data_IF_037995767498
#
_entry.id   IF_037995767498
#
_cell.length_a   1.000
_cell.length_b   1.000
_cell.length_c   1.000
_cell.angle_alpha   90.00
_cell.angle_beta   90.00
_cell.angle_gamma   90.00
#
_symmetry.space_group_name_H-M   'P 1'
#
loop_
_entity.id
_entity.type
_entity.pdbx_description
1 polymer ?
#
# COMPACT_ATOMS: atom_id res chain seq x y z
N UNK A 1 -21.95 -32.78 46.27
CA UNK A 1 -20.38 -32.15 46.27
C UNK A 1 -19.96 -32.06 44.78
N UNK A 2 -20.57 -31.33 43.93
CA UNK A 2 -20.32 -31.29 42.63
C UNK A 2 -19.03 -30.34 42.44
N UNK A 3 -17.85 -29.85 42.18
CA UNK A 3 -17.43 -28.92 42.03
C UNK A 3 -17.13 -28.84 40.64
N UNK A 4 -17.76 -27.69 39.91
CA UNK A 4 -17.37 -27.25 38.59
C UNK A 4 -15.92 -26.59 38.57
N UNK A 5 -15.20 -27.25 37.34
CA UNK A 5 -14.06 -26.63 37.30
C UNK A 5 -14.32 -25.78 36.01
N UNK A 6 -14.21 -24.59 36.55
CA UNK A 6 -14.18 -23.62 35.13
C UNK A 6 -13.23 -23.62 34.29
N UNK A 7 -12.24 -23.78 33.01
CA UNK A 7 -11.85 -24.16 32.48
C UNK A 7 -11.41 -22.12 31.98
N UNK A 8 -10.14 -21.35 32.61
CA UNK A 8 -9.90 -20.58 32.09
C UNK A 8 -9.34 -20.79 30.91
N UNK A 9 -9.88 -19.65 29.80
CA UNK A 9 -9.48 -19.42 28.89
C UNK A 9 -8.58 -18.46 28.72
N UNK A 10 -7.58 -19.10 28.63
CA UNK A 10 -6.24 -18.37 28.96
C UNK A 10 -6.40 -17.20 27.47
N UNK A 11 -6.82 -15.98 27.55
CA UNK A 11 -6.50 -14.80 26.54
C UNK A 11 -4.93 -15.02 26.02
N UNK A 12 -4.32 -15.27 24.86
CA UNK A 12 -2.87 -15.02 24.50
C UNK A 12 -2.85 -13.86 24.68
N UNK A 13 -1.55 -13.72 25.82
CA UNK A 13 -1.14 -12.13 25.46
C UNK A 13 -0.42 -11.64 24.40
N UNK A 14 -1.06 -10.20 23.64
CA UNK A 14 -0.76 -9.90 22.46
C UNK A 14 0.53 -9.19 22.75
N UNK A 15 1.81 -9.84 22.24
CA UNK A 15 2.68 -9.07 22.41
C UNK A 15 2.33 -7.68 22.21
N UNK A 16 3.55 -6.55 22.79
CA UNK A 16 2.93 -4.93 23.46
C UNK A 16 3.07 -4.65 21.66
N UNK A 17 2.20 -3.51 21.45
CA UNK A 17 2.09 -3.30 20.30
C UNK A 17 3.02 -2.52 19.68
N UNK A 18 4.20 -1.77 20.28
CA UNK A 18 5.41 -1.26 19.86
C UNK A 18 6.28 -1.92 20.73
N UNK A 19 7.93 -2.00 20.55
CA UNK A 19 8.81 -2.32 21.98
C UNK A 19 9.16 -1.21 22.64
N UNK A 20 8.80 -1.25 23.58
CA UNK A 20 8.81 -0.08 24.76
C UNK A 20 10.25 0.47 24.81
N UNK A 21 11.43 -0.31 24.39
CA UNK A 21 12.79 0.22 23.47
C UNK A 21 13.14 0.98 22.48
N UNK A 22 11.81 1.13 21.73
CA UNK A 22 11.76 2.25 20.39
C UNK A 22 11.32 3.53 21.18
N UNK A 23 10.35 3.87 21.86
CA UNK A 23 9.54 4.61 22.33
C UNK A 23 10.75 5.33 23.17
N UNK A 24 11.31 4.40 23.88
CA UNK A 24 12.45 5.49 24.91
C UNK A 24 13.79 6.27 24.22
N UNK A 25 13.76 5.94 22.89
CA UNK A 25 14.64 6.21 22.15
C UNK A 25 14.15 7.63 21.33
N UNK A 26 13.33 8.14 21.51
CA UNK A 26 12.38 9.02 20.41
C UNK A 26 12.77 10.41 21.59
N UNK A 27 12.54 11.90 20.63
CA UNK A 27 12.23 13.25 21.37
C UNK A 27 10.86 12.76 22.22
N UNK A 28 11.31 13.71 23.42
CA UNK A 28 9.68 13.94 24.17
C UNK A 28 8.64 14.28 23.48
N UNK A 29 8.79 14.97 22.51
CA UNK A 29 7.35 15.53 21.68
C UNK A 29 6.59 14.50 20.78
N UNK A 30 7.42 13.60 20.75
CA UNK A 30 6.37 12.00 19.72
C UNK A 30 6.11 10.85 20.70
N UNK A 31 6.36 11.27 22.30
CA UNK A 31 6.18 9.93 23.07
C UNK A 31 4.20 9.96 22.78
N UNK A 32 3.62 10.93 23.08
CA UNK A 32 2.47 11.08 22.43
C UNK A 32 1.94 10.47 21.09
N UNK A 33 2.53 10.94 20.27
CA UNK A 33 1.92 10.03 19.11
C UNK A 33 2.30 8.33 18.71
N UNK A 34 3.53 8.17 19.52
CA UNK A 34 3.82 6.72 19.25
C UNK A 34 2.65 6.15 20.32
N UNK A 35 2.21 6.47 21.08
CA UNK A 35 0.64 6.02 22.02
C UNK A 35 -0.37 5.99 21.33
N UNK A 36 -0.48 6.81 20.44
CA UNK A 36 -1.36 6.84 19.47
C UNK A 36 -1.55 5.73 18.37
N UNK A 37 -0.18 5.88 17.88
CA UNK A 37 0.11 4.64 16.80
C UNK A 37 -0.01 3.09 17.61
N UNK A 38 0.28 3.35 18.79
CA UNK A 38 0.15 1.77 18.98
C UNK A 38 -1.02 1.40 19.96
N UNK A 39 -1.89 2.32 20.32
CA UNK A 39 -3.43 2.34 20.51
C UNK A 39 -4.29 1.94 19.10
N UNK A 40 -4.02 2.51 17.85
CA UNK A 40 -4.30 2.33 16.50
C UNK A 40 -4.30 1.04 16.37
N UNK A 41 -2.77 0.87 16.18
CA UNK A 41 -1.99 -0.99 15.81
C UNK A 41 -2.60 -1.58 16.59
N UNK A 42 -3.20 -1.62 17.95
CA UNK A 42 -3.77 -2.52 18.78
C UNK A 42 -5.38 -2.78 18.35
N UNK A 43 -5.84 -1.45 17.99
CA UNK A 43 -7.46 -1.50 17.60
C UNK A 43 -7.50 -2.10 16.55
N UNK A 44 -6.55 -2.01 15.64
CA UNK A 44 -6.38 -2.79 13.88
C UNK A 44 -6.12 -4.01 14.23
N UNK A 45 -5.44 -4.46 14.94
CA UNK A 45 -5.02 -5.80 15.34
C UNK A 45 -6.00 -6.66 15.93
N UNK A 46 -7.21 -5.56 16.82
CA UNK A 46 -8.24 -6.02 17.51
C UNK A 46 -9.51 -5.89 15.87
N UNK A 47 -9.21 -5.40 15.56
CA UNK A 47 -10.52 -4.74 14.59
C UNK A 47 -10.16 -5.90 13.28
N UNK A 48 -8.82 -6.20 12.97
CA UNK A 48 -8.76 -7.74 12.09
C UNK A 48 -9.13 -9.24 12.95
N UNK A 49 -9.08 -9.09 14.38
CA UNK A 49 -8.93 -10.12 14.84
C UNK A 49 -11.04 -10.12 15.04
N UNK A 50 -11.29 -8.74 15.58
CA UNK A 50 -12.67 -8.65 15.72
C UNK A 50 -13.66 -9.11 14.17
N UNK A 51 -13.09 -8.77 12.99
CA UNK A 51 -12.89 -9.34 11.69
C UNK A 51 -13.39 -10.90 11.67
N UNK A 52 -12.61 -11.65 12.20
CA UNK A 52 -13.06 -12.73 12.52
C UNK A 52 -14.54 -13.09 12.86
N UNK A 53 -15.19 -11.79 13.60
CA UNK A 53 -16.39 -12.13 14.67
C UNK A 53 -17.23 -10.93 13.43
N UNK A 54 -16.79 -10.00 13.06
CA UNK A 54 -17.52 -8.89 11.72
C UNK A 54 -17.34 -9.90 10.52
N UNK A 55 -18.31 -10.53 10.07
CA UNK A 55 -18.56 -11.38 8.92
C UNK A 55 -18.92 -10.26 7.94
N UNK A 56 -18.13 -9.37 6.95
CA UNK A 56 -17.72 -8.76 6.39
C UNK A 56 -16.70 -7.97 5.66
N UNK A 57 -15.96 -8.02 5.01
CA UNK A 57 -15.39 -7.70 4.06
C UNK A 57 -15.15 -6.21 4.08
N UNK A 58 -13.92 -5.27 4.65
CA UNK A 58 -13.68 -3.79 5.19
C UNK A 58 -13.87 -3.45 3.57
N UNK A 59 -13.89 -2.16 3.85
CA UNK A 59 -14.44 -0.82 2.69
C UNK A 59 -13.03 -0.96 1.76
N UNK A 60 -13.04 -0.73 0.76
CA UNK A 60 -11.93 -0.87 -0.17
C UNK A 60 -11.08 -2.42 -0.57
N UNK A 61 -11.52 -3.47 0.36
CA UNK A 61 -10.75 -4.78 0.16
C UNK A 61 -11.15 -5.63 -1.20
N UNK A 62 -12.12 -5.10 -1.75
CA UNK A 62 -12.56 -6.14 -3.05
C UNK A 62 -11.67 -6.29 -4.24
N UNK A 63 -10.66 -5.29 -4.48
CA UNK A 63 -9.13 -5.85 -5.46
C UNK A 63 -8.53 -6.98 -5.05
N UNK A 64 -8.43 -6.44 -3.24
CA UNK A 64 -7.17 -7.85 -2.95
C UNK A 64 -8.19 -8.73 -2.78
N UNK A 65 -8.98 -9.17 -2.54
CA UNK A 65 -10.43 -10.32 -2.82
C UNK A 65 -9.95 -10.92 -3.93
N UNK A 66 -9.96 -10.34 -5.30
CA UNK A 66 -10.24 -10.46 -6.62
C UNK A 66 -8.72 -10.89 -6.64
N UNK A 67 -7.32 -10.58 -5.97
CA UNK A 67 -6.21 -11.03 -6.03
C UNK A 67 -6.00 -12.40 -5.46
N UNK A 68 -6.63 -12.32 -4.25
CA UNK A 68 -6.62 -13.69 -3.63
C UNK A 68 -7.37 -14.89 -4.23
N UNK A 69 -8.51 -14.52 -4.94
CA UNK A 69 -9.05 -15.77 -6.05
C UNK A 69 -8.18 -16.21 -6.90
N UNK A 70 -7.21 -15.34 -7.50
CA UNK A 70 -6.25 -15.32 -8.81
C UNK A 70 -5.22 -16.82 -7.67
N UNK A 71 -4.74 -16.21 -6.55
CA UNK A 71 -3.99 -17.05 -5.67
C UNK A 71 -4.35 -18.69 -5.45
N UNK A 72 -5.56 -18.55 -5.13
CA UNK A 72 -6.66 -19.77 -4.84
C UNK A 72 -6.66 -20.70 -5.96
N UNK A 73 -6.96 -20.27 -7.65
CA UNK A 73 -6.54 -20.61 -8.51
C UNK A 73 -5.46 -21.49 -8.90
N UNK A 74 -4.31 -20.76 -8.04
CA UNK A 74 -2.74 -21.02 -8.50
C UNK A 74 -2.54 -21.61 -7.53
N UNK A 75 -2.92 -22.20 -6.36
CA UNK A 75 -2.27 -23.18 -5.20
C UNK A 75 -2.43 -22.59 -3.82
N UNK A 76 -3.26 -21.74 -3.63
CA UNK A 76 -3.93 -21.45 -2.29
C UNK A 76 -4.50 -20.12 -2.11
N UNK A 77 -4.83 -19.36 -0.95
CA UNK A 77 -4.97 -18.42 -0.17
C UNK A 77 -3.60 -17.83 0.45
N UNK A 78 -3.11 -17.43 0.60
CA UNK A 78 -2.30 -16.93 1.83
C UNK A 78 -2.52 -17.41 2.89
N UNK A 79 -1.63 -17.37 3.95
CA UNK A 79 -2.37 -17.50 5.33
C UNK A 79 -1.18 -17.17 6.06
N UNK A 80 -1.89 -16.39 7.74
CA UNK A 80 -1.07 -16.66 8.82
C UNK A 80 -0.61 -15.12 8.40
N UNK A 81 0.91 -14.96 9.03
CA UNK A 81 2.00 -14.06 8.67
C UNK A 81 1.51 -13.27 7.22
N UNK A 82 1.95 -14.02 6.23
CA UNK A 82 1.63 -13.19 5.10
C UNK A 82 0.55 -12.67 4.66
N UNK A 83 -0.55 -13.34 4.99
CA UNK A 83 -1.76 -13.30 4.68
C UNK A 83 -2.43 -11.55 5.49
N UNK A 84 -1.59 -11.40 6.62
CA UNK A 84 -1.55 -9.89 7.50
C UNK A 84 -0.54 -9.15 7.32
N UNK A 85 0.69 -9.54 6.14
CA UNK A 85 1.04 -8.32 5.81
C UNK A 85 0.58 -7.79 4.41
N UNK A 86 0.23 -8.63 3.21
CA UNK A 86 -0.68 -8.50 2.23
C UNK A 86 -1.80 -7.17 2.87
N UNK A 87 -2.70 -7.69 3.76
CA UNK A 87 -3.68 -6.83 4.32
C UNK A 87 -3.23 -5.14 5.00
N UNK A 88 -2.07 -5.12 5.46
CA UNK A 88 -1.11 -4.24 5.52
C UNK A 88 -0.61 -3.47 5.29
N UNK A 89 -0.24 -4.10 3.44
CA UNK A 89 0.28 -3.38 2.76
C UNK A 89 -0.36 -2.87 1.75
N UNK A 90 -1.84 -3.29 1.19
CA UNK A 90 -2.80 -2.83 0.85
C UNK A 90 -3.82 -2.07 1.13
N UNK A 91 -3.93 -2.06 2.44
CA UNK A 91 -4.40 -0.43 3.29
C UNK A 91 -3.57 0.31 3.41
N UNK A 92 -1.90 0.41 3.48
CA UNK A 92 -0.92 1.18 2.85
C UNK A 92 -1.29 2.21 1.60
N UNK A 93 -1.14 0.89 0.46
CA UNK A 93 -1.65 1.22 -0.72
C UNK A 93 -2.75 2.12 -0.70
N UNK A 94 -3.91 1.75 -0.14
CA UNK A 94 -4.82 2.83 -0.47
C UNK A 94 -4.93 4.16 0.37
N UNK A 95 -4.62 4.15 1.38
CA UNK A 95 -3.83 5.21 2.41
C UNK A 95 -2.94 6.13 1.33
N UNK A 96 -1.89 5.62 0.71
CA UNK A 96 -1.11 6.37 -0.04
C UNK A 96 -1.79 6.91 -1.76
N UNK A 97 -2.70 6.38 -2.09
CA UNK A 97 -4.12 6.67 -2.80
C UNK A 97 -4.87 7.82 -2.64
N UNK A 98 -5.22 7.52 -1.15
CA UNK A 98 -6.03 9.17 -0.46
C UNK A 98 -5.56 10.05 -0.07
N UNK A 99 -4.08 10.11 -0.41
CA UNK A 99 -2.86 11.57 0.27
C UNK A 99 -2.28 11.65 -1.25
N UNK A 100 -2.30 10.85 -2.09
CA UNK A 100 -2.09 11.16 -3.67
C UNK A 100 -3.43 11.14 -4.37
N UNK A 101 -4.70 12.22 -3.97
CA UNK A 101 -6.49 12.10 -3.98
C UNK A 101 -6.41 12.46 -5.34
N UNK A 102 -5.44 13.54 -6.14
CA UNK A 102 -5.62 14.40 -7.37
C UNK A 102 -4.81 13.42 -8.64
N UNK A 103 -4.40 12.30 -8.17
CA UNK A 103 -3.85 11.15 -9.35
C UNK A 103 -2.42 10.92 -9.55
N UNK A 104 -2.32 10.30 -10.34
CA UNK A 104 -1.11 10.00 -10.83
C UNK A 104 -0.04 11.50 -11.80
N UNK A 105 0.92 11.73 -12.01
CA UNK A 105 0.86 13.05 -12.77
C UNK A 105 1.59 12.75 -14.31
N UNK A 106 1.28 11.50 -14.42
CA UNK A 106 1.93 10.96 -15.41
C UNK A 106 1.43 9.68 -16.32
N UNK A 107 0.03 9.57 -16.11
CA UNK A 107 -1.74 8.53 -16.32
C UNK A 107 -2.04 9.12 -17.23
N UNK A 108 -2.55 8.76 -18.62
CA UNK A 108 -3.08 8.91 -19.44
C UNK A 108 -4.59 9.38 -18.70
N UNK A 109 -5.04 8.52 -18.40
CA UNK A 109 -6.41 8.67 -17.79
C UNK A 109 -6.43 9.63 -16.79
N UNK A 110 -5.60 9.36 -15.78
CA UNK A 110 -5.45 10.91 -14.88
C UNK A 110 -5.09 12.45 -15.30
N UNK A 111 -4.43 12.50 -15.97
CA UNK A 111 -4.43 13.51 -16.87
C UNK A 111 -5.59 13.90 -17.61
N UNK A 112 -6.13 13.00 -18.39
CA UNK A 112 -7.77 13.63 -18.78
C UNK A 112 -8.90 13.48 -18.05
N UNK A 113 -8.78 13.32 -16.73
CA UNK A 113 -9.70 13.33 -15.75
C UNK A 113 -9.79 14.56 -15.00
N UNK A 114 -8.16 15.54 -14.98
CA UNK A 114 -7.61 16.17 -14.25
C UNK A 114 -7.46 17.32 -15.12
N UNK A 115 -7.61 17.62 -16.38
CA UNK A 115 -7.32 18.43 -17.18
C UNK A 115 -5.88 18.70 -17.03
N UNK A 116 -4.81 17.89 -16.80
CA UNK A 116 -3.22 17.79 -16.75
C UNK A 116 -3.30 18.52 -15.40
N UNK A 117 -4.31 19.00 -13.90
CA UNK A 117 -3.96 19.16 -12.68
C UNK A 117 -2.91 18.93 -12.00
N UNK A 118 -3.21 17.01 -12.60
CA UNK A 118 -2.17 16.08 -11.42
C UNK A 118 -0.55 16.49 -11.94
N UNK A 119 -0.51 16.73 -13.35
CA UNK A 119 0.79 16.82 -13.92
C UNK A 119 1.37 18.08 -13.29
N UNK A 120 0.81 19.07 -13.46
CA UNK A 120 1.34 20.40 -12.89
C UNK A 120 1.30 20.46 -11.42
N UNK A 121 0.82 19.48 -10.64
CA UNK A 121 0.95 19.38 -8.88
C UNK A 121 2.19 18.97 -9.27
N UNK A 122 2.73 17.64 -9.58
CA UNK A 122 3.89 16.41 -9.79
C UNK A 122 4.92 17.70 -9.92
N UNK A 123 4.62 18.33 -11.01
CA UNK A 123 6.09 19.11 -11.59
C UNK A 123 6.47 20.21 -10.82
N UNK A 124 5.28 20.86 -10.29
CA UNK A 124 5.92 21.80 -8.95
C UNK A 124 6.63 21.01 -7.68
N UNK A 125 6.09 20.28 -7.62
CA UNK A 125 6.61 19.30 -6.12
C UNK A 125 8.15 18.19 -6.85
N UNK A 126 8.21 18.16 -7.57
CA UNK A 126 9.77 17.98 -8.12
C UNK A 126 10.21 18.90 -8.12
N UNK A 127 10.07 20.67 -9.26
CA UNK A 127 10.80 21.98 -9.15
C UNK A 127 11.13 22.13 -7.94
N UNK A 128 10.86 22.04 -6.86
CA UNK A 128 10.52 22.34 -5.66
C UNK A 128 11.85 21.13 -5.06
N UNK A 129 11.30 20.10 -4.59
CA UNK A 129 12.19 19.28 -4.02
C UNK A 129 13.62 19.13 -5.16
N UNK A 130 13.47 19.38 -6.00
CA UNK A 130 15.19 19.67 -6.84
C UNK A 130 16.18 20.56 -6.40
N UNK A 131 15.50 21.01 -5.45
CA UNK A 131 16.39 22.54 -4.73
C UNK A 131 17.55 21.39 -3.11
N UNK A 132 18.52 21.55 -3.75
CA UNK A 132 19.51 20.90 -2.90
C UNK A 132 19.92 21.20 -1.76
N UNK A 133 18.38 21.99 -0.95
CA UNK A 133 18.69 22.12 -0.06
C UNK A 133 17.25 21.31 0.84
N UNK A 134 16.40 20.66 0.11
CA UNK A 134 15.09 20.10 0.60
C UNK A 134 15.72 18.40 0.86
N UNK A 135 15.33 18.28 1.73
CA UNK A 135 15.32 16.86 2.29
C UNK A 135 14.92 15.60 1.42
N UNK A 136 15.09 14.57 1.78
CA UNK A 136 14.31 13.46 1.01
C UNK A 136 12.96 13.59 1.98
N UNK A 137 13.06 13.02 3.22
CA UNK A 137 11.42 13.73 4.07
C UNK A 137 10.79 14.76 3.10
N UNK A 138 11.68 15.71 3.11
CA UNK A 138 10.50 17.21 2.53
C UNK A 138 10.01 16.89 1.04
N UNK A 139 10.99 15.94 0.25
CA UNK A 139 10.31 16.06 -1.16
C UNK A 139 9.11 14.56 -0.89
N UNK A 140 9.00 13.89 -0.11
CA UNK A 140 7.84 13.19 0.15
C UNK A 140 6.66 13.81 1.02
N UNK A 141 6.92 14.89 1.91
CA UNK A 141 5.95 16.31 2.23
C UNK A 141 5.30 16.33 1.42
N UNK A 142 5.85 17.38 0.23
CA UNK A 142 5.44 17.64 -1.01
C UNK A 142 4.42 17.06 -1.97
N UNK A 143 5.01 16.14 -2.07
CA UNK A 143 3.91 14.39 -3.12
C UNK A 143 2.86 14.97 -2.21
N UNK A 144 2.87 14.86 -0.57
CA UNK A 144 1.29 14.28 -0.36
C UNK A 144 0.63 15.66 -0.16
N UNK A 145 1.51 16.84 0.09
CA UNK A 145 0.76 18.58 0.07
C UNK A 145 0.27 18.81 -1.41
N UNK A 146 1.26 18.00 -2.34
CA UNK A 146 0.51 18.41 -3.69
C UNK A 146 -0.76 17.72 -4.00
N UNK A 147 -0.65 16.49 -3.59
CA UNK A 147 -1.87 15.13 -3.81
C UNK A 147 -1.83 14.91 -4.51
N UNK A 148 -0.49 14.59 -5.52
CA UNK A 148 -0.22 13.94 -6.73
C UNK A 148 1.16 13.25 -7.20
N UNK A 149 1.12 12.20 -7.60
CA UNK A 149 2.67 11.92 -7.65
C UNK A 149 2.59 11.04 -8.99
N UNK A 150 3.90 10.39 -9.45
CA UNK A 150 4.59 9.32 -10.34
C UNK A 150 4.35 8.09 -9.26
N UNK A 151 5.90 7.08 -9.81
CA UNK A 151 6.01 5.90 -9.34
C UNK A 151 6.50 6.05 -8.32
N UNK A 152 7.66 7.43 -8.55
CA UNK A 152 8.25 7.09 -7.36
C UNK A 152 7.74 8.01 -6.62
N UNK A 153 7.17 9.44 -6.46
CA UNK A 153 6.29 9.84 -5.29
C UNK A 153 5.37 8.47 -4.62
N UNK A 154 4.76 7.97 -5.44
CA UNK A 154 3.95 7.20 -4.63
C UNK A 154 4.36 5.81 -4.12
N UNK A 155 5.44 5.36 -4.27
CA UNK A 155 6.45 4.66 -3.83
C UNK A 155 7.09 4.89 -2.47
N UNK A 156 7.95 6.95 -2.60
CA UNK A 156 7.78 7.51 -1.50
C UNK A 156 7.50 7.53 -0.16
N UNK A 157 5.84 7.63 -0.47
CA UNK A 157 5.07 7.84 0.29
C UNK A 157 4.84 6.50 0.97
N UNK A 158 4.25 5.52 -0.03
CA UNK A 158 3.86 4.20 0.25
C UNK A 158 4.85 3.50 1.29
N UNK A 159 6.21 4.04 1.02
CA UNK A 159 7.31 3.52 1.84
C UNK A 159 7.49 3.84 3.21
N UNK A 160 7.48 5.37 3.70
CA UNK A 160 7.39 6.00 4.51
C UNK A 160 5.84 5.35 5.70
N UNK A 161 4.33 5.72 4.48
CA UNK A 161 3.70 5.21 5.54
C UNK A 161 3.18 3.88 5.76
N UNK A 162 4.03 3.04 5.15
CA UNK A 162 4.20 1.53 5.98
C UNK A 162 4.84 1.24 7.53
N UNK A 163 5.87 2.22 7.69
CA UNK A 163 6.78 1.92 8.39
C UNK A 163 5.87 1.83 9.85
N UNK A 164 4.93 2.80 10.70
CA UNK A 164 3.91 2.38 11.29
C UNK A 164 3.34 1.48 11.82
N UNK A 165 3.34 0.04 10.65
CA UNK A 165 2.47 -0.91 10.24
C UNK A 165 3.60 -2.14 10.22
N UNK A 166 4.54 -1.53 10.29
CA UNK A 166 6.32 -2.93 10.56
C UNK A 166 6.12 -3.47 11.22
N UNK A 167 6.14 -4.97 11.27
CA UNK A 167 6.44 -5.50 12.58
C UNK A 167 7.71 -5.87 12.91
N UNK A 168 7.83 -6.21 13.79
CA UNK A 168 9.76 -6.04 14.25
C UNK A 168 10.63 -6.83 13.48
N UNK A 169 10.05 -7.67 12.81
CA UNK A 169 11.08 -8.74 11.99
C UNK A 169 10.79 -8.18 10.38
N UNK A 170 10.20 -7.27 10.24
CA UNK A 170 10.07 -6.57 8.79
C UNK A 170 11.10 -5.26 8.46
N UNK A 171 11.23 -5.11 7.16
CA UNK A 171 11.89 -3.53 6.41
C UNK A 171 10.66 -3.70 5.33
N UNK A 172 10.66 -1.69 5.49
CA UNK A 172 10.38 -1.42 4.37
C UNK A 172 11.54 -0.36 3.10
N UNK A 173 11.41 -0.86 1.73
CA UNK A 173 12.28 -0.69 0.76
C UNK A 173 11.49 0.24 -0.11
N UNK A 174 12.22 1.36 -0.48
CA UNK A 174 11.85 2.22 -1.68
C UNK A 174 12.78 1.43 -2.66
N UNK A 175 11.94 1.38 -4.19
CA UNK A 175 12.55 0.18 -4.59
C UNK A 175 12.55 0.63 -6.21
N UNK A 176 13.37 0.81 -7.47
CA UNK A 176 13.09 0.70 -8.74
C UNK A 176 13.68 -0.18 -9.29
N UNK A 177 13.10 -0.22 -10.37
CA UNK A 177 13.71 -1.05 -11.63
C UNK A 177 14.68 -0.54 -12.10
N UNK A 178 15.83 -0.71 -12.54
CA UNK A 178 17.14 -0.47 -13.35
C UNK A 178 17.44 -0.14 -14.69
N UNK A 179 16.21 -0.39 -15.36
CA UNK A 179 15.90 -0.52 -16.89
C UNK A 179 14.56 0.34 -17.28
N UNK A 180 13.63 -0.52 -16.69
CA UNK A 180 11.58 0.19 -16.92
C UNK A 180 11.67 0.97 -15.51
N UNK A 181 11.82 2.54 -15.66
CA UNK A 181 12.03 3.94 -14.58
C UNK A 181 10.78 3.56 -14.29
N UNK A 182 10.64 2.93 -13.42
CA UNK A 182 9.67 2.59 -12.38
C UNK A 182 9.94 1.96 -10.60
N UNK A 183 9.30 2.78 -9.89
CA UNK A 183 9.63 2.50 -8.84
C UNK A 183 7.71 2.30 -7.75
N UNK A 184 8.19 1.62 -6.59
CA UNK A 184 7.51 0.98 -5.49
C UNK A 184 8.07 0.79 -4.48
N UNK A 185 7.03 0.58 -3.48
CA UNK A 185 7.48 0.16 -1.83
C UNK A 185 7.54 -1.25 -1.29
N UNK A 186 8.19 -1.71 -0.95
CA UNK A 186 8.29 -3.58 -0.55
C UNK A 186 8.78 -3.40 0.95
N UNK A 187 7.58 -4.50 1.28
CA UNK A 187 7.63 -4.79 2.44
C UNK A 187 8.19 -6.43 2.29
N UNK A 188 9.28 -6.16 2.85
CA UNK A 188 10.64 -7.16 3.03
C UNK A 188 11.02 -8.07 4.63
N UNK A 189 11.36 -9.51 4.69
CA UNK A 189 11.99 -9.44 6.03
C UNK A 189 12.94 -8.80 6.16
N UNK A 190 13.37 -8.78 7.74
CA UNK A 190 14.24 -7.65 8.55
C UNK A 190 15.46 -8.80 7.97
N UNK A 191 16.74 -7.76 7.32
CA UNK A 191 17.88 -8.54 6.85
C UNK A 191 18.01 -9.67 6.02
N UNK A 192 16.87 -9.44 5.41
CA UNK A 192 16.62 -10.99 4.36
C UNK A 192 17.23 -10.12 3.22
N UNK A 193 17.14 -11.06 2.01
CA UNK A 193 17.46 -10.95 0.75
C UNK A 193 15.83 -10.80 0.14
N UNK A 194 16.27 -10.27 -0.97
CA UNK A 194 14.68 -10.25 -2.09
C UNK A 194 13.96 -11.72 -1.74
N UNK A 195 12.71 -11.88 -1.50
CA UNK A 195 12.52 -13.29 -1.55
C UNK A 195 10.69 -13.48 -2.53
N UNK A 196 10.65 -13.94 -2.91
CA UNK A 196 9.43 -14.36 -3.57
C UNK A 196 7.88 -14.65 -2.90
N UNK A 197 7.98 -13.84 -1.20
CA UNK A 197 6.85 -13.77 -0.66
C UNK A 197 6.65 -12.31 -0.05
N UNK A 198 7.91 -11.50 -0.29
CA UNK A 198 8.17 -10.29 -0.17
C UNK A 198 6.26 -9.61 -0.61
N UNK A 199 6.21 -8.43 -0.03
CA UNK A 199 4.69 -7.89 -0.59
C UNK A 199 5.20 -6.83 -1.07
N UNK A 200 4.64 -6.41 -2.45
CA UNK A 200 4.60 -4.89 -3.28
C UNK A 200 3.23 -4.41 -2.88
N UNK A 201 4.04 -2.87 -2.67
CA UNK A 201 2.73 -1.87 -2.39
C UNK A 201 3.50 -1.04 -3.63
N UNK A 202 2.59 -1.21 -4.70
CA UNK A 202 2.86 -0.03 -5.52
C UNK A 202 0.89 0.64 -5.79
N UNK A 203 1.32 1.89 -5.49
CA UNK A 203 0.39 3.03 -5.24
C UNK A 203 -0.19 3.85 -6.33
N UNK A 204 1.30 3.29 -7.56
CA UNK A 204 1.00 4.25 -9.09
C UNK A 204 0.43 3.66 -9.72
N UNK A 205 0.23 1.81 -9.70
CA UNK A 205 -0.31 0.74 -10.60
C UNK A 205 -1.83 0.15 -10.18
N UNK A 206 -2.60 -0.16 -11.11
CA UNK A 206 -3.43 -0.28 -11.08
C UNK A 206 -3.70 -2.22 -9.87
N UNK A 207 -4.45 -1.80 -9.08
CA UNK A 207 -4.62 -2.93 -8.32
C UNK A 207 -4.15 -3.16 -6.80
N UNK A 208 -4.73 -4.28 -6.10
CA UNK A 208 -4.03 -4.32 -4.79
C UNK A 208 -2.94 -4.75 -4.05
N UNK A 209 -2.57 -4.60 -2.96
CA UNK A 209 -1.16 -5.11 -2.89
C UNK A 209 -0.87 -6.45 -3.09
N UNK A 210 0.01 -6.97 -3.65
CA UNK A 210 0.40 -8.20 -4.35
C UNK A 210 1.83 -9.13 -3.42
N UNK A 211 2.21 -10.41 -3.95
CA UNK A 211 3.09 -10.50 -3.45
C UNK A 211 4.19 -10.84 -4.57
N UNK A 212 5.76 -10.56 -4.46
CA UNK A 212 6.37 -10.68 -5.82
C UNK A 212 6.43 -11.50 -6.43
N UNK A 213 5.95 -12.82 -6.33
CA UNK A 213 5.59 -13.62 -7.57
C UNK A 213 4.87 -13.48 -8.21
N UNK A 214 3.99 -12.57 -7.92
CA UNK A 214 3.19 -11.87 -9.20
C UNK A 214 2.85 -10.45 -9.46
N UNK A 215 3.73 -9.86 -8.92
CA UNK A 215 4.19 -8.80 -9.17
C UNK A 215 4.75 -8.08 -10.89
N UNK A 216 3.87 -7.45 -11.88
CA UNK A 216 4.68 -6.61 -12.93
C UNK A 216 6.17 -6.65 -13.14
N UNK A 217 6.37 -5.39 -11.97
CA UNK A 217 7.58 -5.42 -12.29
C UNK A 217 9.01 -5.70 -11.03
N UNK A 218 8.26 -6.28 -10.21
CA UNK A 218 9.07 -6.90 -8.75
C UNK A 218 9.25 -8.14 -9.25
N UNK A 219 9.26 -9.21 -10.25
CA UNK A 219 9.62 -10.26 -10.23
C UNK A 219 11.13 -10.54 -10.88
N UNK A 220 11.67 -9.72 -11.15
CA UNK A 220 13.18 -9.58 -12.05
C UNK A 220 14.38 -9.17 -10.88
N UNK A 221 14.40 -9.77 -9.99
CA UNK A 221 15.24 -9.62 -9.07
C UNK A 221 16.84 -8.79 -9.06
N UNK A 222 17.26 -9.39 -10.27
CA UNK A 222 18.57 -8.63 -10.61
C UNK A 222 18.53 -7.22 -11.56
N UNK A 223 17.00 -6.80 -11.66
CA UNK A 223 17.04 -5.84 -12.18
C UNK A 223 16.45 -4.93 -11.46
N UNK A 224 16.33 -4.89 -9.79
CA UNK A 224 15.70 -3.85 -9.15
C UNK A 224 16.76 -3.39 -8.06
N UNK A 225 16.72 -2.49 -7.99
CA UNK A 225 17.95 -1.89 -6.80
C UNK A 225 16.66 -1.22 -5.75
N UNK A 226 17.39 -1.75 -4.35
CA UNK A 226 16.35 -0.53 -3.12
C UNK A 226 17.44 0.71 -3.37
N UNK A 227 16.51 2.10 -2.57
CA UNK A 227 17.09 3.18 -2.92
C UNK A 227 17.31 3.29 -1.44
N UNK A 228 15.99 2.98 -0.36
CA UNK A 228 15.99 3.37 0.32
C UNK A 228 15.48 2.20 1.39
N UNK A 229 16.25 1.72 3.08
CA UNK A 229 15.81 0.99 3.22
C UNK A 229 15.34 1.67 4.91
N UNK A 230 14.07 1.53 5.41
CA UNK A 230 13.55 1.74 6.24
C UNK A 230 13.34 0.82 6.97
N UNK A 231 14.36 0.22 8.26
CA UNK A 231 14.04 -1.13 8.96
C UNK A 231 13.68 -0.42 10.42
N UNK A 232 13.38 -1.69 10.70
CA UNK A 232 12.55 -1.74 12.55
C UNK A 232 13.08 -0.46 13.06
N UNK A 233 14.61 -0.36 13.43
CA UNK A 233 14.98 0.69 14.39
C UNK A 233 15.35 2.14 14.29
N UNK A 234 15.40 1.88 12.57
CA UNK A 234 15.57 3.92 12.09
C UNK A 234 14.74 4.01 11.00
N UNK A 235 13.38 3.38 10.71
CA UNK A 235 12.66 4.05 9.49
C UNK A 235 11.49 5.19 10.52
N UNK A 236 11.18 5.02 11.66
CA UNK A 236 10.23 5.75 12.75
C UNK A 236 10.74 7.24 12.63
N UNK A 237 12.24 7.50 12.89
CA UNK A 237 12.41 8.88 12.58
C UNK A 237 12.37 9.65 11.15
N UNK A 238 12.63 9.14 10.53
CA UNK A 238 11.98 9.76 8.96
C UNK A 238 11.04 9.78 8.68
N UNK A 239 9.47 8.53 8.99
CA UNK A 239 8.91 9.04 9.07
C UNK A 239 7.84 10.30 9.73
N UNK A 240 8.46 10.54 11.24
CA UNK A 240 7.76 11.56 11.92
C UNK A 240 8.72 12.94 11.12
N UNK A 241 9.17 12.88 10.60
CA UNK A 241 10.41 13.92 10.12
C UNK A 241 9.00 14.62 8.39
N UNK A 242 8.71 13.36 8.01
CA UNK A 242 7.78 13.73 7.11
C UNK A 242 6.52 14.06 7.70
N UNK A 243 6.30 14.00 8.66
CA UNK A 243 4.76 14.59 9.38
C UNK A 243 4.97 15.48 9.72
N UNK A 244 6.44 16.24 10.00
CA UNK A 244 6.54 17.27 10.79
C UNK A 244 6.76 18.30 9.48
N UNK A 245 7.34 18.06 7.98
CA UNK A 245 7.53 18.44 6.78
C UNK A 245 5.70 18.93 6.43
N UNK A 246 5.22 17.88 6.55
CA UNK A 246 3.90 17.91 6.15
C UNK A 246 2.92 18.88 7.07
N UNK A 247 3.29 18.94 8.21
CA UNK A 247 2.80 19.89 8.96
C UNK A 247 3.22 21.34 8.90
N UNK A 248 4.46 21.84 8.78
CA UNK A 248 5.18 22.47 7.96
C UNK A 248 4.48 23.06 7.13
N UNK A 249 4.48 22.62 6.01
CA UNK A 249 3.62 23.08 4.69
C UNK A 249 2.62 23.21 4.71
N UNK A 250 1.66 22.74 5.47
CA UNK A 250 0.35 23.58 5.71
C UNK A 250 0.16 24.57 6.49
N UNK A 251 1.23 24.65 7.32
CA UNK A 251 1.29 25.99 8.09
C UNK A 251 1.81 26.70 7.36
N UNK A 252 1.84 27.06 5.52
CA UNK A 252 2.76 28.07 4.89
C UNK A 252 3.97 28.37 5.02
N UNK A 253 4.68 27.47 5.67
CA UNK A 253 6.53 27.36 5.32
C UNK A 253 6.67 28.15 3.38
N UNK A 254 8.03 28.35 3.83
CA UNK A 254 8.83 28.28 2.72
C UNK A 254 8.44 27.60 1.26
N UNK A 255 8.51 26.07 1.66
CA UNK A 255 8.00 24.89 0.81
C UNK A 255 6.53 25.31 -0.09
N UNK A 256 6.08 25.67 1.10
CA UNK A 256 4.54 25.34 0.69
C UNK A 256 4.09 26.97 -0.43
N UNK A 257 5.06 28.14 -0.11
CA UNK A 257 5.28 29.50 -1.29
C UNK A 257 6.11 29.23 -2.24
N UNK A 258 7.20 28.45 -2.42
CA UNK A 258 7.63 28.02 -3.72
C UNK A 258 6.60 27.05 -4.30
N UNK A 259 6.34 25.85 -3.92
CA UNK A 259 5.13 25.08 -4.64
C UNK A 259 4.06 25.83 -5.37
N UNK A 260 3.55 26.62 -4.49
CA UNK A 260 2.42 27.21 -5.15
C UNK A 260 2.67 28.26 -6.26
N UNK A 261 4.00 29.14 -5.92
CA UNK A 261 4.56 29.94 -7.00
C UNK A 261 4.63 28.82 -8.36
N UNK A 262 5.24 28.00 -8.06
CA UNK A 262 5.99 26.71 -9.31
C UNK A 262 4.58 26.39 -9.99
N UNK A 263 3.45 25.44 -9.13
CA UNK A 263 1.77 25.53 -9.71
C UNK A 263 1.54 26.54 -10.16
N UNK A 264 1.50 27.68 -10.18
CA UNK A 264 0.60 28.99 -10.73
C UNK A 264 1.41 28.84 -11.98
N UNK A 265 2.54 28.92 -11.72
CA UNK A 265 3.30 29.22 -13.79
C UNK A 265 3.28 27.87 -14.35
N UNK A 266 3.46 27.12 -13.87
CA UNK A 266 3.04 25.58 -14.88
C UNK A 266 1.38 25.56 -15.47
N UNK A 267 0.49 25.84 -14.65
CA UNK A 267 -0.47 26.06 -15.04
C UNK A 267 -0.91 27.57 -15.70
N UNK A 268 -0.35 28.32 -15.50
CA UNK A 268 -0.49 29.50 -16.92
C UNK A 268 0.48 29.31 -18.14
N UNK A 269 1.30 28.51 -18.27
CA UNK A 269 2.10 28.31 -19.04
C UNK A 269 1.44 26.92 -19.67
N UNK A 270 0.39 26.34 -19.26
CA UNK A 270 -0.29 25.27 -19.68
C UNK A 270 0.77 24.38 -20.15
N UNK A 271 1.90 24.05 -19.53
CA UNK A 271 3.10 22.94 -19.29
C UNK A 271 2.08 21.67 -19.25
N UNK A 272 2.81 20.81 -20.30
CA UNK A 272 2.49 19.47 -20.76
C UNK A 272 3.75 18.31 -20.05
N UNK A 273 3.28 17.07 -20.09
CA UNK A 273 4.15 16.17 -19.89
C UNK A 273 4.75 16.12 -21.04
N UNK A 274 6.10 15.35 -21.18
CA UNK A 274 6.42 14.68 -22.81
C UNK A 274 5.50 13.77 -23.13
N UNK A 275 5.35 13.52 -24.45
CA UNK A 275 4.50 12.68 -25.04
C UNK A 275 5.13 11.15 -24.41
N UNK A 276 6.57 10.76 -24.52
CA UNK A 276 7.00 9.61 -23.99
C UNK A 276 6.99 8.88 -22.48
N UNK A 277 6.75 10.24 -21.66
CA UNK A 277 6.20 10.18 -20.56
C UNK A 277 4.64 9.90 -19.65
N UNK A 278 4.34 9.81 -20.66
CA UNK A 278 2.87 9.26 -20.68
C UNK A 278 2.93 7.99 -20.46
N UNK A 279 1.94 7.11 -19.35
CA UNK A 279 2.13 6.24 -19.38
C UNK A 279 -0.09 5.55 -19.64
N UNK A 280 0.51 4.54 -20.03
CA UNK A 280 -1.48 3.90 -20.00
C UNK A 280 -1.13 3.58 -18.19
N UNK A 281 -2.52 3.52 -17.98
CA UNK A 281 -3.16 2.51 -16.88
C UNK A 281 -2.44 1.20 -16.82
N UNK A 282 -1.23 0.83 -15.82
CA UNK A 282 -0.99 -0.43 -15.83
C UNK A 282 -0.73 -1.15 -14.69
N UNK A 283 -1.19 -2.46 -15.10
CA UNK A 283 -1.63 -3.32 -13.97
C UNK A 283 -0.61 -3.74 -12.77
N UNK A 284 -0.82 -3.79 -11.29
CA UNK A 284 0.64 -4.42 -10.51
C UNK A 284 1.03 -5.51 -10.94
N UNK A 285 -0.24 -6.55 -11.56
CA UNK A 285 -0.17 -8.31 -11.67
C UNK A 285 0.76 -8.43 -13.15
N UNK A 286 1.23 -9.44 -12.92
CA UNK A 286 2.11 -10.27 -13.68
C UNK A 286 1.20 -10.60 -15.04
N UNK A 287 1.29 -10.91 -16.07
CA UNK A 287 0.38 -11.28 -17.31
C UNK A 287 0.08 -12.92 -16.92
N UNK A 288 0.74 -13.85 -16.43
CA UNK A 288 0.47 -14.88 -15.98
C UNK A 288 -0.35 -15.02 -14.95
N UNK A 289 -0.95 -14.12 -13.85
CA UNK A 289 -1.55 -13.75 -13.01
C UNK A 289 -3.09 -13.76 -13.90
N UNK A 290 -2.94 -12.57 -14.14
CA UNK A 290 -3.96 -12.28 -15.28
C UNK A 290 -4.83 -13.47 -15.97
N UNK A 291 -3.91 -13.94 -17.20
CA UNK A 291 -4.32 -15.25 -17.75
C UNK A 291 -4.78 -16.27 -16.51
N UNK A 292 -4.43 -16.42 -15.88
CA UNK A 292 -4.65 -17.03 -14.37
C UNK A 292 -6.04 -16.93 -14.06
N UNK A 293 -6.40 -15.45 -13.70
CA UNK A 293 -7.72 -15.35 -13.31
C UNK A 293 -8.62 -15.18 -14.16
N UNK A 294 -8.29 -14.59 -15.68
CA UNK A 294 -9.45 -14.56 -16.66
C UNK A 294 -9.59 -16.50 -16.74
N UNK A 295 -9.04 -17.43 -17.42
CA UNK A 295 -9.18 -18.77 -17.38
C UNK A 295 -9.79 -19.11 -16.32
N UNK A 296 -9.72 -19.13 -14.88
CA UNK A 296 -10.27 -19.43 -13.78
C UNK A 296 -11.91 -18.56 -14.03
N UNK A 297 -12.25 -17.66 -14.89
CA UNK A 297 -13.43 -17.20 -14.72
C UNK A 297 -13.94 -18.04 -15.76
N UNK A 298 -13.41 -18.14 -16.86
CA UNK A 298 -13.97 -18.55 -17.84
C UNK A 298 -14.83 -20.03 -17.82
N UNK A 299 -13.99 -20.41 -16.68
CA UNK A 299 -14.65 -21.96 -16.29
C UNK A 299 -15.78 -22.07 -15.27
N UNK A 300 -16.46 -23.38 -14.86
CA UNK A 300 -17.73 -23.85 -14.46
C UNK A 300 -17.88 -22.56 -13.37
N UNK A 301 -19.36 -22.61 -13.41
CA UNK A 301 -20.48 -21.55 -12.42
C UNK A 301 -19.94 -21.76 -11.03
N UNK A 302 -20.40 -23.13 -11.08
CA UNK A 302 -20.12 -23.50 -8.96
C UNK A 302 -18.64 -23.49 -8.63
N UNK A 303 -17.64 -23.79 -9.41
CA UNK A 303 -16.33 -24.11 -9.20
C UNK A 303 -16.01 -22.40 -8.47
N UNK A 304 -15.69 -21.32 -9.61
CA UNK A 304 -15.27 -20.68 -8.95
C UNK A 304 -16.41 -19.84 -7.82
N UNK A 305 -17.23 -19.74 -7.83
CA UNK A 305 -18.57 -19.89 -6.35
C UNK A 305 -17.90 -20.03 -5.28
N UNK A 306 -17.76 -21.40 -5.55
CA UNK A 306 -16.73 -21.82 -4.14
C UNK A 306 -15.52 -21.29 -3.44
N UNK A 307 -14.61 -21.14 -4.98
CA UNK A 307 -13.59 -20.68 -4.71
C UNK A 307 -13.81 -19.33 -3.69
N UNK A 308 -14.54 -18.41 -4.23
CA UNK A 308 -15.11 -17.01 -3.87
C UNK A 308 -15.72 -17.23 -2.65
N UNK A 309 -16.41 -18.35 -1.90
CA UNK A 309 -16.36 -18.40 -0.94
C UNK A 309 -15.88 -18.59 -0.18
N UNK A 310 -14.45 -19.87 -0.62
CA UNK A 310 -13.50 -20.19 -0.33
C UNK A 310 -12.39 -18.94 0.68
N UNK A 311 -12.42 -18.01 -0.64
CA UNK A 311 -11.47 -16.88 0.30
C UNK A 311 -11.73 -15.90 1.24
N UNK A 312 -13.52 -15.83 0.63
CA UNK A 312 -13.87 -14.78 2.08
C UNK A 312 -14.02 -15.52 3.12
N UNK A 313 -13.78 -16.96 3.36
CA UNK A 313 -13.46 -17.80 4.54
C UNK A 313 -12.08 -17.43 5.27
N UNK A 314 -10.91 -17.80 4.01
CA UNK A 314 -9.59 -18.40 4.51
C UNK A 314 -9.04 -16.91 4.39
N UNK A 315 -9.72 -15.74 3.33
CA UNK A 315 -8.81 -14.36 3.40
C UNK A 315 -9.29 -13.08 4.41
N UNK A 316 -10.45 -13.67 4.89
CA UNK A 316 -11.45 -12.56 5.57
C UNK A 316 -11.93 -12.98 6.73
N UNK A 317 -11.94 -13.95 7.12
CA UNK A 317 -12.76 -15.69 8.79
C UNK A 317 -13.87 -15.15 8.59
N UNK A 318 -14.65 -15.26 7.70
CA UNK A 318 -15.83 -14.89 7.52
C UNK A 318 -16.86 -16.15 7.70
N UNK A 319 -17.79 -16.55 8.49
CA UNK A 319 -18.75 -17.39 8.44
C UNK A 319 -19.40 -17.72 7.25
N UNK A 320 -20.12 -19.13 6.88
CA UNK A 320 -20.53 -19.61 5.82
C UNK A 320 -21.50 -18.91 4.72
N UNK A 321 -22.49 -18.11 5.48
CA UNK A 321 -23.42 -17.78 4.88
C UNK A 321 -22.89 -15.96 4.62
N UNK A 322 -22.34 -15.08 5.30
CA UNK A 322 -21.85 -14.22 5.00
C UNK A 322 -20.55 -14.37 3.78
N UNK A 323 -19.92 -15.54 3.71
CA UNK A 323 -18.79 -15.80 2.72
C UNK A 323 -19.85 -15.96 1.15
N UNK A 324 -20.76 -16.61 1.36
CA UNK A 324 -21.80 -16.66 0.34
C UNK A 324 -22.23 -15.33 0.09
N UNK A 325 -22.64 -14.59 0.29
CA UNK A 325 -23.15 -13.27 0.20
C UNK A 325 -22.19 -12.46 -0.35
N UNK A 326 -21.11 -12.69 -0.08
CA UNK A 326 -19.92 -12.02 -0.48
C UNK A 326 -19.02 -12.22 -2.08
N UNK A 327 -19.32 -13.69 -1.93
CA UNK A 327 -18.62 -14.20 -3.60
C UNK A 327 -18.86 -13.37 -4.96
N UNK A 328 -20.21 -13.22 -5.32
CA UNK A 328 -20.51 -12.10 -6.26
C UNK A 328 -19.39 -11.05 -6.54
N UNK A 329 -19.12 -10.35 -5.18
CA UNK A 329 -18.33 -9.18 -4.67
C UNK A 329 -16.83 -9.22 -5.63
N UNK A 330 -16.24 -10.51 -4.40
CA UNK A 330 -15.29 -11.27 -5.11
C UNK A 330 -14.89 -11.53 -6.48
N UNK A 331 -15.94 -11.99 -7.28
CA UNK A 331 -15.73 -12.75 -8.60
C UNK A 331 -15.87 -11.18 -9.52
N UNK A 332 -16.61 -9.97 -8.84
CA UNK A 332 -16.76 -8.98 -9.59
C UNK A 332 -15.24 -8.39 -9.81
N UNK A 333 -14.75 -8.09 -8.32
CA UNK A 333 -13.41 -7.78 -8.46
C UNK A 333 -11.99 -8.68 -9.31
N UNK A 334 -12.68 -9.93 -8.78
CA UNK A 334 -11.28 -11.01 -10.14
C UNK A 334 -11.40 -10.68 -11.19
N UNK A 335 -13.10 -10.24 -11.74
CA UNK A 335 -12.88 -9.88 -13.44
C UNK A 335 -12.30 -8.40 -13.49
N UNK A 336 -12.56 -7.93 -12.56
CA UNK A 336 -12.03 -6.29 -12.71
C UNK A 336 -10.18 -6.20 -12.86
N UNK A 337 -9.47 -7.39 -12.25
CA UNK A 337 -8.44 -7.68 -12.67
C UNK A 337 -7.53 -8.32 -13.39
N UNK A 338 -8.73 -9.30 -14.42
CA UNK A 338 -9.11 -10.02 -15.28
C UNK A 338 -8.68 -8.88 -16.83
N UNK A 339 -9.32 -7.56 -16.68
CA UNK A 339 -9.43 -6.92 -17.58
C UNK A 339 -8.85 -5.53 -17.45
N UNK A 340 -7.29 -5.21 -17.46
CA UNK A 340 -6.64 -4.09 -17.19
C UNK A 340 -6.58 -3.11 -18.06
N UNK A 341 -7.43 -3.35 -19.04
CA UNK A 341 -7.72 -2.19 -20.17
C UNK A 341 -9.34 -1.75 -20.11
N UNK A 342 -9.73 -1.97 -19.25
CA UNK A 342 -11.46 -1.84 -19.23
C UNK A 342 -11.91 -0.23 -18.79
#
# INVERSE_FOLDING_TARGET
MHASIAHAVNSPVLPSAFPADRAARLPAQWHGFVERQARERTAELRAMHAGRYANRMGAGEAPLAGYLFGRALRGGVPQGATLTRLRLADRTRRQTQSLLWRGRGNVATDLARSSFDAFHRVHAARTVGADPEVLFEEEVALAIHAGAGNCEESGRVAAFMHVPRMRPDESVHLVQHAIESHAWAEVRHAGGRTAIDDVIIDAWAEGPAVLRADAAYAKRVNAIRSIVDLGPDYGLMPFLNVQDAVDAIRAGNHLQQAFAFVYEEARRCALRPEPESIWQPEPVLDRAMHEAIADGLAGTGLHKQLLAIHVARAGFDMSIRPAIAAAPGILSAAQALAQPDA
#
